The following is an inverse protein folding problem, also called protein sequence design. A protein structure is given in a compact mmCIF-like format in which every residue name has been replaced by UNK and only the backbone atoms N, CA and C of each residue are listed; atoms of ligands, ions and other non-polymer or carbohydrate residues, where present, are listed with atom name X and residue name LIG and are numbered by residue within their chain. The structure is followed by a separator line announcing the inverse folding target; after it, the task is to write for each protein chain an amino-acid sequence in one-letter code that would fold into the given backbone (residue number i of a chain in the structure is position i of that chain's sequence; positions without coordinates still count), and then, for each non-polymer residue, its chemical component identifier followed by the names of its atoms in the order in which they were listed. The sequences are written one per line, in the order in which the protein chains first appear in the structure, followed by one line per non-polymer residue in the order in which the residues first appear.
data_IF_498658326198
#
_entry.id   IF_498658326198
#
_cell.length_a   1.000
_cell.length_b   1.000
_cell.length_c   1.000
_cell.angle_alpha   90.00
_cell.angle_beta   90.00
_cell.angle_gamma   90.00
#
_symmetry.space_group_name_H-M   'P 1'
#
loop_
_entity.id
_entity.type
_entity.pdbx_description
1 polymer ?
#
# COMPACT_ATOMS: atom_id res chain seq x y z
N UNK A 1 -7.12 -46.09 20.86
CA UNK A 1 -7.23 -46.25 19.05
C UNK A 1 -8.49 -47.21 19.05
N UNK A 2 -9.28 -46.88 18.32
CA UNK A 2 -10.67 -48.06 18.24
C UNK A 2 -11.82 -47.92 18.84
N UNK A 3 -12.21 -46.21 19.51
CA UNK A 3 -13.88 -46.51 19.70
C UNK A 3 -14.08 -45.00 18.59
N UNK A 4 -14.06 -44.71 17.88
CA UNK A 4 -14.37 -43.42 17.55
C UNK A 4 -14.61 -43.22 15.56
N UNK A 5 -14.42 -44.51 14.99
CA UNK A 5 -14.47 -44.93 13.83
C UNK A 5 -15.88 -45.58 13.24
N UNK A 6 -16.70 -45.35 13.51
CA UNK A 6 -17.86 -46.31 13.12
C UNK A 6 -19.30 -45.47 13.18
N UNK A 7 -19.42 -44.09 12.54
CA UNK A 7 -20.51 -43.13 12.19
C UNK A 7 -19.74 -42.64 11.07
N UNK A 8 -19.49 -43.12 10.28
CA UNK A 8 -18.85 -42.79 8.64
C UNK A 8 -19.14 -43.92 7.78
N UNK A 9 -20.80 -44.08 7.60
CA UNK A 9 -21.47 -45.26 6.67
C UNK A 9 -22.30 -45.35 6.84
N UNK A 10 -23.33 -45.15 6.65
CA UNK A 10 -24.91 -45.06 6.22
C UNK A 10 -25.64 -43.78 7.09
N UNK A 11 -25.16 -42.99 5.66
CA UNK A 11 -26.47 -41.76 5.45
C UNK A 11 -26.46 -41.48 4.08
N UNK A 12 -25.63 -41.95 3.53
CA UNK A 12 -25.47 -41.68 1.66
C UNK A 12 -26.67 -42.96 1.35
N UNK A 13 -27.52 -42.43 0.94
CA UNK A 13 -28.57 -43.22 -0.29
C UNK A 13 -29.98 -42.64 0.26
N UNK A 14 -30.44 -41.40 0.06
CA UNK A 14 -32.03 -40.89 -0.41
C UNK A 14 -31.59 -39.70 -1.07
N UNK A 15 -32.30 -39.44 -2.17
CA UNK A 15 -32.39 -38.03 -2.95
C UNK A 15 -30.87 -38.32 -3.52
N UNK A 16 -30.91 -38.99 -4.82
CA UNK A 16 -30.90 -38.99 -6.31
C UNK A 16 -32.47 -38.19 -6.82
N UNK A 17 -32.09 -36.56 -7.50
CA UNK A 17 -32.08 -36.75 -9.07
C UNK A 17 -32.61 -35.19 -9.61
N UNK A 18 -31.50 -34.71 -9.87
CA UNK A 18 -31.68 -33.47 -11.15
C UNK A 18 -30.19 -32.86 -11.45
N UNK A 19 -29.29 -33.86 -12.01
CA UNK A 19 -28.84 -33.57 -13.45
C UNK A 19 -27.93 -32.44 -14.06
N UNK A 20 -27.07 -32.22 -14.29
CA UNK A 20 -25.98 -33.02 -14.47
C UNK A 20 -24.56 -32.62 -14.94
N UNK A 21 -23.81 -33.60 -15.40
CA UNK A 21 -22.29 -33.22 -15.74
C UNK A 21 -21.38 -34.51 -15.02
N UNK A 22 -21.45 -35.66 -14.65
CA UNK A 22 -20.54 -36.32 -13.82
C UNK A 22 -21.18 -37.74 -13.70
N UNK A 23 -20.83 -38.16 -14.90
CA UNK A 23 -20.74 -40.10 -15.02
C UNK A 23 -21.08 -40.35 -16.79
N UNK A 24 -20.19 -39.69 -17.85
CA UNK A 24 -19.71 -40.35 -18.94
C UNK A 24 -18.62 -41.17 -18.93
N UNK A 25 -18.12 -40.43 -18.13
CA UNK A 25 -16.20 -40.84 -18.35
C UNK A 25 -15.88 -42.34 -17.87
N UNK A 26 -17.10 -42.76 -16.47
CA UNK A 26 -16.40 -44.37 -16.25
C UNK A 26 -17.21 -45.74 -17.05
N UNK A 27 -17.95 -45.22 -17.91
CA UNK A 27 -18.39 -46.14 -19.15
C UNK A 27 -18.21 -46.74 -20.22
N UNK A 28 -17.85 -45.45 -20.55
CA UNK A 28 -16.28 -45.05 -22.34
C UNK A 28 -15.26 -46.65 -21.47
N UNK A 29 -14.74 -46.46 -20.32
CA UNK A 29 -13.46 -47.65 -20.46
C UNK A 29 -13.70 -48.57 -20.07
N UNK A 30 -15.15 -48.99 -20.54
CA UNK A 30 -15.20 -50.68 -20.71
C UNK A 30 -15.61 -51.27 -21.98
N UNK A 31 -15.30 -50.00 -23.16
CA UNK A 31 -16.35 -50.46 -24.57
C UNK A 31 -14.88 -50.69 -25.28
N UNK A 32 -13.89 -50.26 -25.30
CA UNK A 32 -12.53 -50.34 -26.20
C UNK A 32 -12.80 -49.72 -27.65
N UNK A 33 -13.44 -48.20 -26.76
CA UNK A 33 -12.90 -47.40 -28.01
C UNK A 33 -12.51 -46.40 -27.85
N UNK A 34 -11.25 -46.22 -28.23
CA UNK A 34 -10.33 -45.01 -27.77
C UNK A 34 -9.55 -44.20 -29.20
N UNK A 35 -10.12 -44.46 -30.71
CA UNK A 35 -9.91 -43.53 -31.50
C UNK A 35 -10.89 -43.23 -32.40
N UNK A 36 -11.44 -42.12 -31.33
CA UNK A 36 -12.46 -41.16 -32.76
C UNK A 36 -11.52 -40.02 -32.07
N UNK A 37 -11.06 -39.19 -33.00
CA UNK A 37 -11.12 -37.57 -32.56
C UNK A 37 -12.31 -36.72 -31.87
N UNK A 38 -12.41 -36.89 -30.75
CA UNK A 38 -13.95 -35.65 -30.37
C UNK A 38 -13.05 -34.26 -30.63
N UNK A 39 -13.82 -33.59 -31.71
CA UNK A 39 -14.18 -32.07 -32.02
C UNK A 39 -14.13 -31.43 -30.50
N UNK A 40 -12.84 -30.09 -30.26
CA UNK A 40 -13.32 -29.96 -28.93
C UNK A 40 -14.61 -28.82 -28.80
N UNK A 41 -15.39 -29.69 -27.85
CA UNK A 41 -16.81 -29.06 -27.23
C UNK A 41 -16.08 -27.62 -26.66
N UNK A 42 -16.88 -26.28 -27.31
CA UNK A 42 -16.45 -25.12 -26.10
C UNK A 42 -16.46 -25.58 -24.46
N UNK A 43 -14.95 -25.44 -24.44
CA UNK A 43 -14.62 -25.75 -22.54
C UNK A 43 -15.24 -23.98 -22.26
N UNK A 44 -16.08 -23.81 -21.66
CA UNK A 44 -16.23 -23.33 -20.82
C UNK A 44 -15.05 -22.48 -19.91
N UNK A 45 -14.65 -21.62 -20.53
CA UNK A 45 -13.39 -20.34 -20.13
C UNK A 45 -13.89 -20.14 -18.35
N UNK A 46 -13.35 -21.13 -17.33
CA UNK A 46 -13.94 -20.20 -15.86
C UNK A 46 -12.65 -18.94 -16.45
N UNK A 47 -13.13 -17.88 -15.98
CA UNK A 47 -12.32 -16.78 -15.49
C UNK A 47 -11.75 -17.19 -14.44
N UNK A 48 -10.07 -17.10 -14.55
CA UNK A 48 -9.35 -16.80 -13.59
C UNK A 48 -9.26 -15.81 -13.15
N UNK A 49 -9.69 -15.48 -12.19
CA UNK A 49 -9.63 -13.97 -11.56
C UNK A 49 -8.49 -13.16 -11.84
N UNK A 50 -8.64 -11.93 -12.17
CA UNK A 50 -7.71 -10.85 -12.71
C UNK A 50 -6.59 -10.64 -12.19
N UNK A 51 -5.23 -11.08 -12.54
CA UNK A 51 -3.95 -10.49 -11.83
C UNK A 51 -3.53 -9.34 -11.89
N UNK A 52 -3.45 -8.38 -11.30
CA UNK A 52 -3.79 -6.88 -11.24
C UNK A 52 -2.37 -6.88 -10.91
N UNK A 53 -1.38 -6.30 -11.25
CA UNK A 53 0.26 -6.09 -11.49
C UNK A 53 0.55 -4.80 -11.53
N UNK A 54 0.10 -4.14 -12.19
CA UNK A 54 0.33 -2.49 -12.46
C UNK A 54 -1.01 -1.68 -12.68
N UNK A 55 -0.38 -0.48 -12.28
CA UNK A 55 -1.31 0.96 -12.92
C UNK A 55 -0.82 1.58 -14.11
N UNK A 56 -1.98 1.69 -15.18
CA UNK A 56 -1.28 2.72 -16.11
C UNK A 56 -2.16 4.26 -16.10
N UNK A 57 -1.40 5.34 -15.84
CA UNK A 57 -2.01 6.77 -16.01
C UNK A 57 -2.60 7.26 -17.44
N UNK A 58 -3.35 7.90 -17.18
CA UNK A 58 -3.84 8.62 -18.82
C UNK A 58 -4.66 10.30 -18.38
N UNK A 59 -4.13 10.73 -19.47
CA UNK A 59 -5.34 12.03 -19.18
C UNK A 59 -6.62 11.75 -20.25
N UNK A 60 -7.56 12.54 -19.98
CA UNK A 60 -8.28 12.69 -20.48
C UNK A 60 -9.04 13.23 -21.78
N UNK A 61 -7.66 14.19 -22.27
CA UNK A 61 -7.53 15.72 -23.20
C UNK A 61 -7.58 14.79 -24.30
N UNK A 62 -8.57 15.43 -25.25
CA UNK A 62 -8.55 15.38 -27.06
C UNK A 62 -7.88 15.71 -28.13
N UNK A 63 -7.28 15.54 -28.52
CA UNK A 63 -6.32 16.21 -29.77
C UNK A 63 -7.34 17.49 -30.73
N UNK A 64 -7.15 18.64 -31.08
CA UNK A 64 -5.64 19.10 -30.62
C UNK A 64 -5.65 19.72 -29.25
N UNK A 65 -4.36 19.50 -28.49
CA UNK A 65 -4.23 19.64 -27.16
C UNK A 65 -4.60 21.16 -27.03
N UNK A 66 -5.16 21.37 -26.31
CA UNK A 66 -6.08 22.50 -25.57
C UNK A 66 -6.31 22.41 -24.10
N UNK A 67 -5.01 22.95 -23.03
CA UNK A 67 -4.84 23.28 -21.72
C UNK A 67 -5.94 23.84 -20.99
N UNK A 68 -6.68 25.08 -22.25
CA UNK A 68 -7.69 25.79 -21.53
C UNK A 68 -8.22 25.58 -19.98
N UNK A 69 -8.53 26.21 -19.36
CA UNK A 69 -9.70 26.31 -18.52
C UNK A 69 -10.98 25.81 -18.54
N UNK A 70 -11.11 25.83 -20.01
CA UNK A 70 -12.56 26.24 -20.79
C UNK A 70 -12.69 24.72 -21.39
N UNK A 71 -11.74 24.14 -22.12
CA UNK A 71 -11.41 22.80 -22.52
C UNK A 71 -10.88 21.76 -21.30
N UNK A 72 -10.59 22.26 -20.27
CA UNK A 72 -10.49 21.23 -19.25
C UNK A 72 -11.81 20.95 -18.28
N UNK A 73 -12.54 22.07 -18.37
CA UNK A 73 -13.93 22.48 -17.64
C UNK A 73 -14.73 21.62 -18.55
N UNK A 74 -14.76 21.61 -19.82
CA UNK A 74 -15.79 21.24 -21.05
C UNK A 74 -15.00 19.46 -20.54
N UNK A 75 -13.98 18.80 -20.55
CA UNK A 75 -13.91 17.91 -20.45
C UNK A 75 -14.37 17.22 -18.95
N UNK A 76 -14.21 18.06 -17.97
CA UNK A 76 -15.01 17.31 -16.69
C UNK A 76 -16.53 17.51 -16.78
N UNK A 77 -16.92 18.44 -17.46
CA UNK A 77 -18.43 18.38 -17.90
C UNK A 77 -19.16 17.45 -18.89
N UNK A 78 -18.39 16.88 -19.85
CA UNK A 78 -18.15 16.03 -20.89
C UNK A 78 -18.82 14.32 -20.39
N UNK A 79 -17.34 14.31 -19.35
CA UNK A 79 -17.58 12.79 -18.36
C UNK A 79 -18.41 13.05 -17.14
N UNK A 80 -18.77 14.06 -16.70
CA UNK A 80 -19.84 14.81 -15.60
C UNK A 80 -21.42 14.15 -16.61
N UNK A 81 -21.54 14.40 -17.70
CA UNK A 81 -22.97 14.86 -18.34
C UNK A 81 -23.55 13.20 -19.16
N UNK A 82 -22.48 12.72 -19.88
CA UNK A 82 -22.56 12.01 -20.52
C UNK A 82 -22.99 10.24 -20.02
N UNK A 83 -23.07 10.14 -18.90
CA UNK A 83 -23.53 8.56 -18.38
C UNK A 83 -23.66 9.04 -16.84
N UNK A 84 -25.27 9.26 -17.15
CA UNK A 84 -26.44 8.82 -15.94
C UNK A 84 -26.00 9.81 -14.60
N UNK A 85 -26.87 10.48 -13.57
CA UNK A 85 -26.93 11.19 -12.13
C UNK A 85 -25.53 11.29 -11.19
N UNK A 86 -26.10 11.77 -10.61
CA UNK A 86 -24.96 12.76 -9.67
C UNK A 86 -24.44 12.03 -8.82
N UNK A 87 -22.94 11.98 -9.39
CA UNK A 87 -21.89 11.29 -8.26
C UNK A 87 -22.05 12.08 -7.05
N UNK A 88 -22.64 11.41 -6.15
CA UNK A 88 -22.42 11.88 -4.61
C UNK A 88 -20.90 11.57 -4.42
N UNK A 89 -20.14 13.01 -3.99
CA UNK A 89 -19.04 13.05 -3.64
C UNK A 89 -18.53 12.09 -2.17
N UNK A 90 -17.96 11.45 -2.16
CA UNK A 90 -17.60 9.99 -1.30
C UNK A 90 -16.57 10.83 -0.09
N UNK A 91 -16.22 10.41 0.80
CA UNK A 91 -15.45 10.61 1.59
C UNK A 91 -13.96 10.15 1.62
N UNK A 92 -12.73 10.72 1.73
CA UNK A 92 -11.25 10.19 1.04
C UNK A 92 -11.09 9.17 1.67
N UNK A 93 -11.66 8.67 3.31
CA UNK A 93 -11.07 7.62 3.85
C UNK A 93 -11.92 6.66 3.73
N UNK A 94 -12.67 6.10 3.18
CA UNK A 94 -13.87 5.33 3.20
C UNK A 94 -13.83 4.75 1.68
N UNK A 95 -13.45 3.89 1.02
CA UNK A 95 -13.85 3.13 -0.03
C UNK A 95 -15.44 3.10 -0.50
N UNK A 96 -16.04 2.56 0.12
CA UNK A 96 -17.29 2.11 0.44
C UNK A 96 -18.06 3.61 0.23
N UNK A 97 -17.32 4.82 -0.34
CA UNK A 97 -17.93 5.66 -0.26
C UNK A 97 -18.35 6.35 -1.79
N UNK A 98 -17.00 5.54 -2.32
CA UNK A 98 -16.42 6.09 -3.62
C UNK A 98 -17.68 5.92 -5.04
N UNK A 99 -17.64 7.01 -5.54
CA UNK A 99 -18.89 7.32 -6.35
C UNK A 99 -19.01 6.11 -7.42
N UNK A 100 -20.13 5.64 -7.48
CA UNK A 100 -20.27 4.35 -8.82
C UNK A 100 -21.16 5.37 -9.36
N UNK A 101 -21.14 4.67 -10.65
CA UNK A 101 -22.05 5.48 -11.81
C UNK A 101 -23.13 4.37 -11.98
N UNK A 102 -24.09 5.06 -11.80
CA UNK A 102 -25.35 4.90 -11.64
C UNK A 102 -26.11 5.14 -13.49
N UNK A 103 -27.19 4.04 -13.65
CA UNK A 103 -27.89 4.16 -15.16
C UNK A 103 -28.80 5.32 -14.76
N UNK A 104 -29.42 5.36 -15.77
CA UNK A 104 -30.78 6.20 -16.41
C UNK A 104 -31.62 6.42 -15.20
N UNK A 105 -31.70 4.98 -14.55
CA UNK A 105 -32.79 4.02 -13.73
C UNK A 105 -32.40 4.40 -12.12
N UNK A 106 -30.93 4.59 -11.92
CA UNK A 106 -30.24 4.79 -10.60
C UNK A 106 -30.16 3.66 -10.14
N UNK A 107 -29.66 2.24 -10.92
CA UNK A 107 -29.73 1.33 -10.44
C UNK A 107 -27.69 1.21 -11.03
N UNK A 108 -26.85 0.26 -9.80
CA UNK A 108 -25.46 0.72 -10.12
C UNK A 108 -25.57 -0.17 -11.19
N UNK A 109 -24.40 0.28 -12.46
CA UNK A 109 -24.59 -0.54 -13.76
C UNK A 109 -23.78 -2.14 -13.27
N UNK A 110 -24.85 -2.63 -14.31
CA UNK A 110 -24.83 -4.12 -14.27
C UNK A 110 -24.56 -4.46 -16.04
N UNK A 111 -23.53 -5.03 -16.19
CA UNK A 111 -23.50 -5.11 -17.47
C UNK A 111 -23.80 -6.44 -18.01
N UNK A 112 -24.39 -6.57 -19.32
CA UNK A 112 -25.06 -7.90 -19.45
C UNK A 112 -23.60 -8.13 -20.72
N UNK A 113 -22.92 -9.72 -20.87
CA UNK A 113 -22.01 -10.02 -21.67
C UNK A 113 -22.52 -10.00 -22.76
N UNK A 114 -21.61 -10.32 -23.74
CA UNK A 114 -21.10 -11.22 -24.41
C UNK A 114 -20.24 -10.76 -26.06
N UNK A 115 -18.79 -11.17 -25.88
CA UNK A 115 -18.14 -11.60 -27.00
C UNK A 115 -16.80 -10.81 -28.17
N UNK A 116 -16.09 -10.57 -28.20
CA UNK A 116 -14.72 -10.68 -29.44
C UNK A 116 -13.86 -9.50 -29.09
N UNK A 117 -12.26 -9.66 -30.22
CA UNK A 117 -11.47 -9.31 -30.20
C UNK A 117 -10.73 -9.46 -31.83
N UNK A 118 -10.21 -8.47 -32.69
CA UNK A 118 -9.59 -8.65 -34.47
C UNK A 118 -8.63 -9.56 -34.42
N UNK A 119 -8.35 -11.24 -33.39
CA UNK A 119 -7.69 -12.22 -34.17
C UNK A 119 -8.57 -12.95 -35.05
N UNK A 120 -9.84 -12.43 -35.59
CA UNK A 120 -10.90 -13.34 -35.66
C UNK A 120 -12.25 -13.35 -34.76
N UNK A 121 -11.64 -12.67 -33.46
CA UNK A 121 -12.96 -12.29 -32.53
C UNK A 121 -13.71 -11.09 -32.72
N UNK A 122 -14.78 -10.66 -32.49
CA UNK A 122 -14.84 -9.16 -32.94
C UNK A 122 -15.31 -8.88 -31.25
N UNK A 123 -15.28 -7.53 -30.88
CA UNK A 123 -15.36 -6.67 -30.21
C UNK A 123 -17.31 -7.19 -29.66
N UNK A 124 -17.63 -7.67 -28.79
CA UNK A 124 -19.01 -8.20 -28.41
C UNK A 124 -20.31 -7.54 -29.10
N UNK A 125 -21.08 -8.29 -29.67
CA UNK A 125 -22.15 -8.01 -30.37
C UNK A 125 -23.03 -7.31 -29.07
N UNK A 126 -22.92 -6.26 -28.78
CA UNK A 126 -23.44 -5.75 -27.45
C UNK A 126 -22.96 -4.62 -26.85
N UNK A 127 -21.61 -4.10 -27.53
CA UNK A 127 -20.21 -3.39 -26.87
C UNK A 127 -20.89 -1.73 -27.20
N UNK A 128 -21.41 -1.03 -26.89
CA UNK A 128 -21.54 0.46 -26.76
C UNK A 128 -20.06 1.60 -26.36
N UNK A 129 -19.65 2.22 -27.37
CA UNK A 129 -18.72 2.95 -27.43
C UNK A 129 -19.04 3.76 -25.82
N UNK A 130 -20.18 4.10 -25.13
CA UNK A 130 -20.76 4.91 -24.39
C UNK A 130 -20.49 4.23 -22.60
N UNK A 131 -19.51 4.01 -22.72
CA UNK A 131 -18.73 3.38 -20.99
C UNK A 131 -17.29 4.21 -20.93
N UNK A 132 -16.88 4.25 -19.66
CA UNK A 132 -15.90 4.73 -19.46
C UNK A 132 -14.75 3.86 -19.46
N UNK A 133 -13.43 4.14 -20.47
CA UNK A 133 -12.31 2.98 -20.45
C UNK A 133 -11.76 2.42 -19.45
N UNK A 134 -11.54 3.41 -18.40
CA UNK A 134 -10.47 3.33 -17.43
C UNK A 134 -11.56 2.66 -16.27
N UNK A 135 -10.62 2.47 -14.92
CA UNK A 135 -11.52 1.84 -13.63
C UNK A 135 -11.79 2.68 -12.33
N UNK A 136 -11.01 4.06 -12.81
CA UNK A 136 -11.05 5.25 -12.21
C UNK A 136 -10.51 6.40 -12.92
N UNK A 137 -11.47 7.92 -12.49
CA UNK A 137 -10.84 9.23 -12.62
C UNK A 137 -11.01 9.64 -11.60
N UNK A 138 -9.94 10.62 -11.52
CA UNK A 138 -9.44 12.01 -11.10
C UNK A 138 -9.99 13.62 -11.60
N UNK A 139 -10.91 13.91 -10.48
CA UNK A 139 -11.66 15.30 -11.10
C UNK A 139 -10.81 16.40 -10.57
N UNK A 140 -10.43 17.48 -11.49
CA UNK A 140 -10.45 18.75 -11.02
C UNK A 140 -10.71 19.68 -9.84
N UNK A 141 -11.27 18.51 -9.53
CA UNK A 141 -12.23 19.20 -8.52
C UNK A 141 -11.64 18.37 -7.07
N UNK A 142 -10.95 17.27 -7.08
CA UNK A 142 -10.38 16.82 -6.05
C UNK A 142 -11.02 14.95 -5.68
N UNK A 143 -12.21 15.07 -6.34
CA UNK A 143 -13.04 13.77 -6.32
C UNK A 143 -12.46 12.33 -6.96
N UNK A 144 -12.52 11.63 -6.78
CA UNK A 144 -12.48 10.19 -7.44
C UNK A 144 -13.51 9.87 -8.14
N UNK A 145 -14.06 9.01 -9.39
CA UNK A 145 -14.86 8.77 -9.68
C UNK A 145 -14.36 7.26 -9.90
N UNK A 146 -15.27 6.46 -10.02
CA UNK A 146 -15.38 5.26 -10.17
C UNK A 146 -15.67 4.52 -11.72
N UNK A 147 -14.82 4.46 -12.72
CA UNK A 147 -15.64 4.04 -14.20
C UNK A 147 -15.74 2.14 -14.08
N UNK A 148 -15.07 1.88 -14.83
CA UNK A 148 -15.69 0.45 -15.02
C UNK A 148 -15.17 -0.34 -13.10
N UNK A 149 -15.82 -1.61 -13.11
CA UNK A 149 -15.72 -2.74 -11.97
C UNK A 149 -14.08 -2.75 -12.21
N UNK A 150 -13.40 -3.45 -10.75
CA UNK A 150 -11.57 -3.59 -10.99
C UNK A 150 -11.74 -5.05 -11.74
N UNK A 151 -13.07 -6.02 -11.16
CA UNK A 151 -13.00 -6.84 -11.91
C UNK A 151 -12.98 -6.78 -13.28
N UNK A 152 -13.77 -6.00 -13.56
CA UNK A 152 -13.38 -5.69 -15.55
C UNK A 152 -12.52 -5.91 -16.19
N UNK A 153 -12.11 -6.16 -17.28
CA UNK A 153 -10.60 -5.81 -18.01
C UNK A 153 -10.87 -4.34 -18.61
N UNK A 154 -10.25 -3.24 -18.18
CA UNK A 154 -10.45 -1.71 -18.50
C UNK A 154 -10.18 -2.13 -20.40
N UNK A 155 -10.29 -0.81 -20.95
CA UNK A 155 -9.99 -0.67 -22.81
C UNK A 155 -9.38 0.90 -22.83
N UNK A 156 -8.02 0.90 -21.73
CA UNK A 156 -7.66 2.01 -22.04
C UNK A 156 -6.35 1.88 -22.44
N UNK A 157 -5.52 0.29 -22.57
CA UNK A 157 -4.09 0.38 -23.65
C UNK A 157 -5.25 -0.08 -25.36
N UNK A 158 -3.73 0.58 -25.93
CA UNK A 158 -4.31 -0.41 -27.00
C UNK A 158 -3.63 -1.61 -27.53
N UNK A 159 -2.69 -2.34 -26.08
CA UNK A 159 -1.76 -3.60 -25.61
C UNK A 159 -3.13 -4.47 -24.86
N UNK A 160 -3.70 -5.21 -25.42
CA UNK A 160 -4.50 -6.33 -24.53
C UNK A 160 -3.98 -7.42 -23.48
N UNK A 161 -2.51 -7.32 -23.19
CA UNK A 161 -2.01 -7.59 -22.16
C UNK A 161 -1.54 -6.82 -21.00
N UNK A 162 -1.51 -5.06 -21.11
CA UNK A 162 -1.39 -4.74 -20.55
C UNK A 162 -3.14 -4.22 -20.02
N UNK A 163 -4.39 -4.10 -20.33
CA UNK A 163 -5.30 -4.06 -20.14
C UNK A 163 -6.15 -4.95 -19.03
N UNK A 164 -5.40 -6.54 -19.67
CA UNK A 164 -6.15 -7.39 -18.50
C UNK A 164 -5.38 -7.78 -17.16
N UNK A 165 -4.30 -6.92 -17.15
CA UNK A 165 -3.19 -7.14 -16.11
C UNK A 165 -2.83 -5.52 -15.12
N UNK A 166 -3.55 -4.65 -16.01
CA UNK A 166 -3.32 -3.53 -15.02
C UNK A 166 -4.65 -2.60 -14.98
N UNK A 167 -4.92 -1.64 -13.45
CA UNK A 167 -5.99 -0.47 -13.76
C UNK A 167 -5.29 0.66 -14.31
N UNK A 168 -6.18 0.89 -15.29
CA UNK A 168 -6.47 2.29 -16.01
C UNK A 168 -6.95 3.66 -14.86
N UNK A 169 -6.41 4.50 -14.76
CA UNK A 169 -6.33 5.74 -13.89
C UNK A 169 -6.72 6.74 -14.75
N UNK A 170 -7.41 7.53 -15.17
CA UNK A 170 -7.25 8.65 -15.90
C UNK A 170 -7.53 10.14 -14.93
N UNK A 171 -6.54 10.80 -15.47
CA UNK A 171 -6.65 12.11 -14.58
C UNK A 171 -7.83 13.29 -15.69
N UNK A 172 -8.36 14.09 -15.21
CA UNK A 172 -9.34 14.84 -16.02
C UNK A 172 -8.79 16.44 -16.61
N UNK A 173 -8.45 16.03 -17.69
CA UNK A 173 -7.60 17.21 -18.12
C UNK A 173 -6.63 16.91 -19.59
N UNK A 174 -5.71 17.63 -20.06
CA UNK A 174 -4.56 17.44 -21.25
C UNK A 174 -3.66 17.36 -20.70
N UNK A 175 -2.88 17.86 -19.99
CA UNK A 175 -1.75 18.30 -18.99
C UNK A 175 -0.24 18.69 -19.98
N UNK A 176 -0.42 19.14 -21.54
CA UNK A 176 0.32 19.46 -22.19
C UNK A 176 1.33 20.12 -21.57
N UNK A 177 1.01 21.11 -21.06
CA UNK A 177 1.63 22.40 -21.12
C UNK A 177 1.48 23.11 -19.50
N UNK A 178 0.19 22.61 -18.94
CA UNK A 178 -0.17 23.13 -17.64
C UNK A 178 -0.20 21.56 -16.70
N UNK A 179 0.11 21.95 -15.44
CA UNK A 179 0.39 20.47 -14.32
C UNK A 179 -1.13 20.32 -13.50
N UNK A 180 -1.40 18.99 -13.05
CA UNK A 180 -2.85 18.84 -12.62
C UNK A 180 -2.86 19.70 -11.45
N UNK A 181 -4.04 20.65 -11.36
CA UNK A 181 -4.18 21.24 -9.46
C UNK A 181 -3.70 20.62 -8.72
N UNK A 182 -3.15 21.29 -7.67
CA UNK A 182 -2.89 20.59 -6.12
C UNK A 182 -4.31 19.71 -5.21
N UNK A 183 -5.39 19.96 -5.70
CA UNK A 183 -5.87 18.87 -5.15
C UNK A 183 -6.79 17.78 -6.01
N UNK A 184 -6.64 17.67 -7.59
CA UNK A 184 -6.40 16.40 -7.97
C UNK A 184 -5.24 15.89 -8.39
N UNK A 185 -4.05 16.93 -8.03
CA UNK A 185 -3.15 15.52 -7.63
C UNK A 185 -2.68 14.69 -6.35
N UNK A 186 -3.33 15.52 -5.09
CA UNK A 186 -3.47 15.04 -4.28
C UNK A 186 -4.54 13.54 -4.09
N UNK A 187 -5.07 13.83 -4.76
CA UNK A 187 -6.52 12.64 -4.61
C UNK A 187 -5.83 12.03 -5.66
N UNK A 188 -5.03 12.04 -6.60
CA UNK A 188 -4.51 11.15 -7.52
C UNK A 188 -3.14 10.06 -6.49
N UNK A 189 -2.98 11.08 -5.84
CA UNK A 189 -1.90 10.09 -5.20
C UNK A 189 -2.46 8.94 -3.70
N UNK A 190 -3.52 9.54 -3.57
CA UNK A 190 -4.08 8.69 -2.40
C UNK A 190 -4.81 7.79 -3.12
N UNK A 191 -5.45 7.51 -4.45
CA UNK A 191 -5.70 6.98 -5.24
C UNK A 191 -5.38 5.71 -5.35
N UNK A 192 -3.78 6.03 -6.18
CA UNK A 192 -2.98 5.48 -6.81
C UNK A 192 -2.03 4.53 -5.16
N UNK A 193 -1.78 5.58 -4.20
CA UNK A 193 -1.46 4.59 -2.85
C UNK A 193 -2.10 3.75 -2.34
N UNK A 194 -3.77 3.74 -2.62
CA UNK A 194 -4.50 2.99 -1.94
C UNK A 194 -4.65 1.54 -2.83
N UNK A 195 -4.92 1.54 -4.27
CA UNK A 195 -4.52 0.14 -5.20
C UNK A 195 -2.85 -0.26 -4.98
N UNK A 196 -2.00 0.47 -4.63
CA UNK A 196 -0.90 -0.14 -4.33
C UNK A 196 -1.13 -0.89 -3.05
N UNK A 197 -1.47 -0.75 -2.31
CA UNK A 197 -1.95 -1.72 -0.95
C UNK A 197 -2.76 -2.59 -1.05
N UNK A 198 -3.63 -2.14 -1.86
CA UNK A 198 -4.72 -3.51 -1.81
C UNK A 198 -4.95 -4.35 -3.07
N UNK A 199 -3.92 -4.09 -3.91
CA UNK A 199 -3.42 -4.86 -5.20
C UNK A 199 -2.05 -5.27 -4.70
N UNK A 200 -1.01 -4.66 -4.27
CA UNK A 200 0.51 -4.96 -4.06
C UNK A 200 1.47 -4.79 -5.22
N UNK A 201 0.90 -3.68 -5.62
CA UNK A 201 1.27 -2.79 -7.14
C UNK A 201 2.62 -2.15 -6.94
N UNK A 202 4.01 -3.07 -7.76
CA UNK A 202 5.05 -2.51 -7.80
C UNK A 202 5.29 -1.81 -9.33
N UNK A 203 4.22 -1.54 -9.90
CA UNK A 203 4.80 -1.00 -11.41
C UNK A 203 3.84 -0.19 -11.74
N UNK A 204 3.76 1.01 -11.65
CA UNK A 204 3.03 2.14 -12.48
C UNK A 204 3.71 2.63 -13.98
N UNK A 205 2.62 3.00 -14.71
CA UNK A 205 3.53 3.44 -16.21
C UNK A 205 2.47 4.06 -16.77
N UNK A 206 3.08 5.32 -18.00
CA UNK A 206 1.91 5.96 -18.43
C UNK A 206 1.54 5.38 -19.76
N UNK A 207 0.52 5.77 -20.18
CA UNK A 207 0.16 5.36 -21.01
C UNK A 207 1.31 5.51 -22.33
N UNK A 208 1.88 6.55 -22.65
CA UNK A 208 2.79 6.61 -23.40
C UNK A 208 4.09 5.10 -23.78
N UNK A 209 4.00 4.54 -22.50
CA UNK A 209 4.58 3.34 -22.44
C UNK A 209 4.52 2.49 -23.52
N UNK A 210 2.85 2.11 -23.38
CA UNK A 210 2.25 0.86 -24.26
C UNK A 210 1.55 1.50 -26.17
N UNK A 211 2.11 2.86 -26.28
CA UNK A 211 1.17 3.31 -27.45
C UNK A 211 2.11 4.70 -28.08
N UNK A 212 2.50 5.01 -28.81
CA UNK A 212 3.44 6.16 -29.02
C UNK A 212 2.17 7.39 -29.08
N UNK A 213 1.92 8.30 -28.07
CA UNK A 213 1.11 8.87 -27.80
C UNK A 213 1.34 10.55 -26.68
N UNK A 214 1.55 11.37 -26.28
CA UNK A 214 1.71 12.21 -25.47
C UNK A 214 0.84 11.93 -24.05
N UNK A 215 0.23 10.78 -23.86
CA UNK A 215 -0.95 10.75 -22.83
C UNK A 215 0.45 9.68 -21.55
N UNK A 216 0.12 10.60 -20.13
CA UNK A 216 -0.54 11.74 -19.51
C UNK A 216 -0.22 12.98 -19.75
N UNK A 217 -0.02 13.75 -20.71
CA UNK A 217 0.57 14.66 -20.98
C UNK A 217 1.58 15.16 -20.61
N UNK A 218 2.90 16.17 -21.20
CA UNK A 218 4.34 16.51 -21.49
C UNK A 218 4.18 17.30 -20.47
N UNK A 219 3.51 17.91 -19.54
CA UNK A 219 3.65 18.61 -17.99
C UNK A 219 3.14 18.18 -17.07
N UNK A 220 2.74 16.69 -17.13
CA UNK A 220 2.02 15.78 -15.98
C UNK A 220 3.31 15.09 -15.17
N UNK A 221 2.99 15.43 -13.83
CA UNK A 221 3.96 15.35 -12.97
C UNK A 221 4.29 13.38 -12.80
N UNK A 222 4.73 12.61 -13.79
CA UNK A 222 4.72 11.57 -13.45
C UNK A 222 5.29 11.16 -12.54
N UNK A 223 6.73 11.19 -12.68
CA UNK A 223 7.48 10.83 -11.61
C UNK A 223 7.53 11.24 -10.34
N UNK A 224 7.16 12.65 -9.92
CA UNK A 224 6.86 12.66 -8.81
C UNK A 224 5.15 12.33 -8.34
N UNK A 225 4.55 11.88 -8.69
CA UNK A 225 3.12 11.28 -8.30
C UNK A 225 3.25 9.72 -8.30
N UNK A 226 4.19 9.35 -8.61
CA UNK A 226 4.48 7.83 -8.57
C UNK A 226 5.08 7.45 -7.14
N UNK A 227 6.22 8.14 -6.87
CA UNK A 227 6.97 8.49 -6.09
C UNK A 227 6.12 9.13 -4.60
N UNK A 228 4.90 9.78 -4.78
CA UNK A 228 4.32 10.55 -3.77
C UNK A 228 3.72 8.80 -3.23
N UNK A 229 2.60 8.37 -4.32
CA UNK A 229 2.16 7.70 -4.22
C UNK A 229 2.64 5.82 -3.18
N UNK A 230 3.92 5.88 -4.26
CA UNK A 230 4.63 4.12 -3.28
C UNK A 230 4.57 5.25 -1.89
N UNK A 231 5.74 6.27 -1.22
CA UNK A 231 5.60 6.94 -0.25
C UNK A 231 4.29 7.13 0.83
N UNK A 232 3.05 7.16 0.19
CA UNK A 232 2.36 7.34 0.82
C UNK A 232 1.52 5.69 1.01
N UNK A 233 1.58 4.87 0.35
CA UNK A 233 1.52 3.61 0.66
C UNK A 233 2.26 2.90 1.30
N UNK A 234 3.37 3.08 1.93
CA UNK A 234 4.41 3.54 3.11
C UNK A 234 5.29 1.91 2.24
N UNK A 235 5.34 1.91 1.36
CA UNK A 235 6.62 1.74 0.06
C UNK A 235 7.54 2.17 -0.52
N UNK A 236 8.73 1.47 0.26
CA UNK A 236 10.03 1.66 -0.30
C UNK A 236 10.87 0.96 -1.12
N UNK A 237 11.53 1.20 -1.99
CA UNK A 237 13.08 0.23 -2.19
C UNK A 237 13.49 -0.85 -1.72
N UNK A 238 13.92 -0.32 -0.49
CA UNK A 238 14.35 -1.35 0.63
C UNK A 238 13.50 -1.85 1.51
N UNK A 239 11.60 -1.55 1.39
CA UNK A 239 11.40 -1.99 2.25
C UNK A 239 9.58 -2.22 1.54
N UNK A 240 9.04 -2.90 1.77
CA UNK A 240 7.81 -3.31 1.26
C UNK A 240 7.39 -4.60 1.90
N UNK A 241 5.82 -5.17 1.40
CA UNK A 241 5.19 -6.49 2.23
C UNK A 241 6.43 -7.42 2.35
N UNK A 242 7.78 -7.76 1.50
CA UNK A 242 7.97 -8.99 2.01
C UNK A 242 8.59 -8.82 2.83
N UNK A 243 9.12 -7.94 3.54
CA UNK A 243 10.04 -7.55 4.76
C UNK A 243 9.37 -7.82 5.88
N UNK A 244 9.72 -8.87 6.77
CA UNK A 244 8.93 -9.10 7.83
C UNK A 244 8.28 -7.93 9.12
N UNK A 245 8.84 -6.99 9.08
CA UNK A 245 8.49 -5.94 9.68
C UNK A 245 7.48 -4.99 9.19
N UNK A 246 6.94 -5.20 7.87
CA UNK A 246 5.96 -4.50 7.30
C UNK A 246 4.69 -4.62 7.65
N UNK A 247 3.96 -5.19 7.76
CA UNK A 247 2.72 -4.80 8.75
C UNK A 247 2.98 -4.70 10.36
N UNK A 248 4.09 -4.72 10.81
CA UNK A 248 4.05 -3.68 12.05
C UNK A 248 4.42 -2.43 12.10
N UNK A 249 5.18 -2.01 11.18
CA UNK A 249 5.91 -0.46 10.98
C UNK A 249 5.15 0.29 9.70
N UNK A 250 4.30 -0.46 9.12
CA UNK A 250 3.66 0.64 8.19
C UNK A 250 2.19 1.39 8.54
N UNK A 251 2.05 0.83 9.94
CA UNK A 251 0.94 2.45 10.37
C UNK A 251 1.62 3.35 10.86
N UNK A 252 2.88 3.57 11.36
CA UNK A 252 3.84 4.81 11.23
C UNK A 252 4.01 5.43 10.46
N UNK A 253 4.54 4.64 9.53
CA UNK A 253 4.73 5.40 8.14
C UNK A 253 2.94 6.04 7.49
N UNK A 254 2.16 4.95 7.56
CA UNK A 254 0.71 5.53 7.38
C UNK A 254 0.39 7.02 8.22
N UNK A 255 0.31 6.90 9.79
CA UNK A 255 0.00 7.48 10.47
C UNK A 255 0.99 9.09 10.49
N UNK A 256 2.13 8.95 9.22
CA UNK A 256 2.89 10.14 9.07
C UNK A 256 4.33 10.19 10.26
N UNK A 257 4.21 9.10 11.19
CA UNK A 257 5.59 9.36 12.13
C UNK A 257 6.87 9.11 11.51
N UNK A 258 6.70 7.86 10.96
CA UNK A 258 8.10 7.45 9.96
C UNK A 258 8.45 8.22 8.43
N UNK A 259 9.36 8.99 8.05
CA UNK A 259 9.18 9.20 6.80
C UNK A 259 10.67 8.25 6.35
N UNK A 260 10.20 8.21 5.52
CA UNK A 260 11.85 7.54 4.78
C UNK A 260 12.51 9.00 3.63
N UNK A 261 13.46 8.29 3.53
CA UNK A 261 14.34 9.53 2.62
C UNK A 261 13.90 9.74 1.00
N UNK A 262 14.11 10.71 0.75
CA UNK A 262 13.72 11.80 -0.62
C UNK A 262 13.93 10.86 -1.81
N UNK A 263 15.22 10.04 -1.59
CA UNK A 263 15.68 9.06 -2.65
C UNK A 263 14.80 7.75 -2.53
N UNK A 264 13.92 7.61 -2.11
CA UNK A 264 12.81 6.02 -1.72
C UNK A 264 12.79 5.11 -0.85
N UNK A 265 14.05 5.27 -0.12
CA UNK A 265 14.89 4.72 0.38
C UNK A 265 14.05 4.96 2.37
N UNK A 266 14.00 3.10 3.19
CA UNK A 266 13.77 3.16 4.50
C UNK A 266 14.93 3.44 5.34
N UNK A 267 15.79 2.68 4.73
CA UNK A 267 17.13 1.97 5.42
C UNK A 267 16.66 1.29 6.38
N UNK A 268 16.09 0.15 6.47
CA UNK A 268 15.07 -0.24 7.76
C UNK A 268 16.82 -1.26 8.61
N UNK A 269 17.80 -1.62 7.73
CA UNK A 269 18.69 -2.51 8.47
C UNK A 269 20.15 -1.67 8.52
N UNK A 270 20.04 -0.15 8.63
CA UNK A 270 20.65 0.67 8.87
C UNK A 270 20.98 0.96 10.26
N UNK A 271 22.14 1.04 11.16
CA UNK A 271 22.13 1.22 12.75
C UNK A 271 21.11 3.07 12.26
N UNK A 272 20.16 3.13 13.35
CA UNK A 272 19.86 4.55 14.37
C UNK A 272 20.36 5.23 14.93
N UNK A 273 20.51 6.08 14.78
CA UNK A 273 21.08 7.06 15.54
C UNK A 273 21.19 8.04 16.83
N UNK A 274 21.51 7.73 17.96
CA UNK A 274 21.04 8.28 19.27
C UNK A 274 20.13 9.37 18.91
N UNK A 275 20.31 10.33 17.93
CA UNK A 275 19.46 11.78 17.90
C UNK A 275 18.41 11.12 17.36
N UNK A 276 18.20 10.59 16.32
CA UNK A 276 17.32 9.66 15.34
C UNK A 276 15.98 9.10 16.45
N UNK A 277 16.53 7.94 17.31
CA UNK A 277 15.75 7.36 18.33
C UNK A 277 15.18 8.59 19.45
N UNK A 278 15.81 9.36 19.51
CA UNK A 278 15.24 10.52 20.68
C UNK A 278 14.52 11.48 19.88
N UNK A 279 14.43 11.29 18.71
CA UNK A 279 13.37 12.32 17.83
C UNK A 279 11.86 11.62 17.59
N UNK A 280 12.10 10.37 17.34
CA UNK A 280 10.91 9.41 17.42
C UNK A 280 10.05 9.09 18.24
N UNK A 281 11.17 9.22 19.76
CA UNK A 281 10.25 9.02 20.67
C UNK A 281 9.33 10.38 20.88
N UNK A 282 10.21 11.47 20.92
CA UNK A 282 9.72 13.04 21.40
C UNK A 282 8.19 13.14 20.01
N UNK A 283 8.25 13.01 19.08
CA UNK A 283 7.38 12.97 18.40
C UNK A 283 6.27 11.80 18.41
N UNK A 284 6.67 10.55 18.92
CA UNK A 284 4.97 9.74 19.67
C UNK A 284 5.04 10.04 20.78
N UNK A 285 5.33 10.73 21.59
CA UNK A 285 5.10 11.43 23.13
C UNK A 285 4.41 12.74 22.69
N UNK A 286 3.55 12.95 21.58
CA UNK A 286 2.92 14.14 20.95
C UNK A 286 3.50 15.57 21.60
N UNK A 287 4.98 15.70 21.98
CA UNK A 287 5.47 17.10 22.72
C UNK A 287 5.67 18.23 21.43
N UNK A 288 5.24 19.33 21.38
CA UNK A 288 5.78 20.64 20.71
C UNK A 288 6.73 20.89 21.24
N UNK A 289 7.72 21.34 20.26
CA UNK A 289 8.98 21.82 20.39
C UNK A 289 9.39 23.36 21.55
N UNK A 290 9.69 22.58 22.23
CA UNK A 290 10.16 23.87 23.19
C UNK A 290 11.27 24.60 23.01
N UNK A 291 11.68 25.60 22.80
CA UNK A 291 13.18 26.06 22.57
C UNK A 291 14.07 25.92 23.34
N UNK A 292 15.09 25.71 22.04
CA UNK A 292 16.52 24.97 22.28
C UNK A 292 17.55 25.82 23.39
N UNK A 293 17.59 24.68 24.82
CA UNK A 293 18.77 25.60 25.41
C UNK A 293 19.99 25.04 24.91
N UNK A 294 20.06 24.41 24.01
CA UNK A 294 21.82 23.65 23.85
C UNK A 294 22.46 23.38 24.00
N UNK A 295 21.72 22.34 25.52
CA UNK A 295 22.27 21.59 26.42
C UNK A 295 23.74 21.32 26.37
N UNK A 296 24.10 20.86 25.20
CA UNK A 296 25.29 20.64 24.41
C UNK A 296 25.84 21.10 23.59
N UNK A 297 27.14 20.93 23.49
CA UNK A 297 27.79 21.74 22.63
C UNK A 297 27.72 21.27 21.20
N UNK A 298 27.71 20.19 20.98
CA UNK A 298 27.70 19.25 19.42
C UNK A 298 26.28 19.25 18.79
N UNK A 299 24.87 20.04 19.39
CA UNK A 299 23.43 19.43 19.39
C UNK A 299 23.44 21.05 18.48
N UNK A 300 23.78 21.74 18.80
CA UNK A 300 23.71 22.83 18.35
C UNK A 300 22.90 23.14 16.80
N UNK A 301 23.51 22.68 16.16
CA UNK A 301 22.93 22.86 14.64
C UNK A 301 22.28 21.41 14.17
N UNK A 302 22.27 20.56 15.11
CA UNK A 302 21.91 19.34 14.87
C UNK A 302 19.91 19.63 14.65
N UNK A 303 19.45 19.28 13.83
CA UNK A 303 18.08 19.56 13.07
C UNK A 303 17.38 18.85 14.62
N UNK A 304 17.55 17.63 15.34
CA UNK A 304 16.38 17.42 16.45
C UNK A 304 16.94 17.58 17.91
N UNK A 305 17.57 18.78 17.65
CA UNK A 305 18.42 19.34 18.78
C UNK A 305 17.45 19.84 20.43
N UNK A 306 16.32 20.66 19.76
CA UNK A 306 15.20 20.27 20.95
C UNK A 306 14.52 18.87 21.58
N UNK A 307 14.76 18.14 20.79
CA UNK A 307 14.08 16.38 21.37
C UNK A 307 15.05 16.23 22.56
N UNK A 308 16.54 16.59 22.20
CA UNK A 308 17.48 16.08 22.77
C UNK A 308 17.54 16.82 24.04
N UNK A 309 17.30 17.90 24.00
CA UNK A 309 17.24 19.64 25.00
C UNK A 309 15.88 18.42 26.18
N UNK A 310 14.53 18.17 25.71
CA UNK A 310 13.78 17.56 26.53
C UNK A 310 14.46 16.40 26.86
N UNK A 311 14.87 15.68 26.13
CA UNK A 311 15.22 14.60 26.76
C UNK A 311 16.17 14.28 28.18
N UNK A 312 17.17 15.36 27.70
CA UNK A 312 17.72 16.04 29.09
C UNK A 312 17.54 16.69 30.24
N UNK A 313 16.48 17.48 29.95
CA UNK A 313 15.94 17.79 30.87
C UNK A 313 14.87 17.02 31.58
N UNK A 314 14.18 16.02 31.22
CA UNK A 314 13.74 14.55 31.95
C UNK A 314 14.31 14.20 32.41
N UNK A 315 15.85 14.17 32.77
CA UNK A 315 16.45 12.51 32.88
C UNK A 315 16.62 11.78 31.74
N UNK A 316 16.16 11.57 30.66
CA UNK A 316 16.11 10.18 29.68
C UNK A 316 17.57 9.95 29.26
N UNK A 317 18.14 10.88 29.19
CA UNK A 317 19.38 11.11 28.63
C UNK A 317 20.39 11.65 29.48
N UNK A 318 21.58 11.65 29.26
CA UNK A 318 22.78 12.53 29.41
C UNK A 318 23.80 12.57 28.51
N UNK A 319 24.87 13.48 28.58
CA UNK A 319 26.11 13.30 27.57
C UNK A 319 27.20 12.15 28.36
N UNK A 320 28.04 12.80 27.64
CA UNK A 320 29.21 11.53 27.66
C UNK A 320 29.96 12.65 28.44
N UNK A 321 30.91 11.63 29.31
CA UNK A 321 31.82 12.38 30.15
C UNK A 321 33.05 13.51 29.56
N UNK A 322 32.76 13.41 28.61
CA UNK A 322 33.48 14.50 27.90
C UNK A 322 32.63 15.99 27.52
N UNK A 323 31.56 15.72 28.31
CA UNK A 323 30.43 17.04 27.72
C UNK A 323 29.78 16.84 26.44
N UNK A 324 30.05 15.96 25.73
CA UNK A 324 28.76 15.72 24.58
C UNK A 324 28.05 14.60 24.31
N UNK A 325 27.11 15.53 23.27
CA UNK A 325 25.49 14.22 23.25
C UNK A 325 26.16 13.19 22.34
N UNK A 326 26.74 12.83 21.34
CA UNK A 326 26.98 12.57 19.89
C UNK A 326 25.82 12.29 19.30
N UNK A 327 25.09 13.11 18.62
CA UNK A 327 24.02 12.94 18.16
C UNK A 327 23.66 11.40 16.90
N UNK A 328 25.20 12.34 16.17
CA UNK A 328 25.37 11.18 14.66
C UNK A 328 25.75 9.91 15.40
N UNK A 329 25.66 9.33 16.73
CA UNK A 329 26.00 7.99 16.97
C UNK A 329 25.62 7.09 16.88
N UNK A 330 25.68 5.73 16.70
CA UNK A 330 24.79 4.38 16.68
C UNK A 330 24.41 4.41 18.16
N UNK A 331 22.49 4.48 18.35
CA UNK A 331 22.19 3.86 19.50
C UNK A 331 22.31 2.36 19.87
N UNK A 332 22.99 1.97 20.85
CA UNK A 332 22.42 0.41 21.50
C UNK A 332 21.15 0.01 21.99
N UNK A 333 21.37 -1.34 21.60
CA UNK A 333 19.81 -1.83 22.21
C UNK A 333 19.63 -1.59 23.68
N UNK A 334 21.19 -1.82 24.84
CA UNK A 334 20.74 -1.41 26.08
C UNK A 334 20.48 -0.10 26.10
N UNK A 335 20.69 0.83 25.54
CA UNK A 335 20.55 2.37 25.48
C UNK A 335 19.52 2.75 25.21
N UNK A 336 18.71 2.19 24.57
CA UNK A 336 17.81 2.79 23.93
C UNK A 336 16.48 2.22 25.03
N UNK A 337 16.44 0.85 25.58
CA UNK A 337 15.77 0.17 26.50
C UNK A 337 15.53 1.04 27.91
N UNK A 338 16.97 1.48 27.84
CA UNK A 338 17.31 2.38 29.42
C UNK A 338 16.72 4.31 29.19
N UNK A 339 16.34 4.50 27.96
CA UNK A 339 15.51 5.52 27.76
C UNK A 339 14.32 5.26 27.78
N UNK A 340 13.78 4.26 26.93
CA UNK A 340 12.44 3.75 27.44
C UNK A 340 11.84 3.66 28.74
N UNK A 341 12.96 3.12 29.74
CA UNK A 341 12.54 2.12 30.96
C UNK A 341 12.40 3.95 31.86
N UNK A 342 13.35 4.98 31.57
CA UNK A 342 13.12 6.48 32.16
C UNK A 342 11.84 7.12 31.99
N UNK A 343 11.06 6.66 30.45
CA UNK A 343 10.36 7.80 29.98
C UNK A 343 8.99 7.30 30.44
N UNK A 344 8.79 6.06 30.83
CA UNK A 344 7.67 5.30 31.47
C UNK A 344 7.68 4.96 32.72
N UNK A 345 8.95 5.37 33.48
CA UNK A 345 9.21 5.20 34.75
C UNK A 345 9.16 3.67 35.26
N UNK A 346 9.42 2.86 34.13
CA UNK A 346 9.60 1.53 34.80
C UNK A 346 10.75 0.95 36.09
N UNK A 347 10.38 0.36 36.76
CA UNK A 347 11.14 -0.18 37.71
C UNK A 347 12.00 -1.65 37.07
N UNK A 348 12.93 -1.47 37.98
CA UNK A 348 14.25 -2.20 36.64
C UNK A 348 13.31 -4.06 37.49
N UNK A 349 13.96 -4.78 36.95
CA UNK A 349 13.54 -6.44 36.75
C UNK A 349 14.52 -7.39 36.20
N UNK A 350 15.15 -8.18 36.44
CA UNK A 350 16.19 -8.65 35.62
C UNK A 350 15.92 -9.25 34.21
N UNK A 351 16.60 -8.73 33.48
CA UNK A 351 16.30 -9.70 32.10
C UNK A 351 16.14 -10.95 32.27
N UNK A 352 15.84 -11.59 30.95
CA UNK A 352 15.87 -13.42 31.38
C UNK A 352 17.03 -13.71 30.46
N UNK A 353 17.63 -13.07 29.53
CA UNK A 353 18.62 -13.23 28.38
C UNK A 353 19.93 -13.45 28.77
N UNK A 354 20.74 -14.73 28.45
CA UNK A 354 21.79 -14.88 29.07
C UNK A 354 23.25 -13.95 29.18
N UNK A 355 23.01 -12.90 28.29
CA UNK A 355 24.30 -12.32 27.79
C UNK A 355 23.84 -11.20 28.53
N UNK A 356 22.75 -10.70 29.31
CA UNK A 356 22.45 -9.98 30.17
C UNK A 356 22.98 -9.14 31.71
N UNK A 357 23.37 -10.99 31.96
CA UNK A 357 23.73 -11.01 33.35
C UNK A 357 25.02 -9.93 33.58
N UNK A 358 24.78 -9.40 34.76
CA UNK A 358 25.72 -8.14 35.37
C UNK A 358 25.97 -6.84 34.20
N UNK A 359 25.18 -6.94 33.39
CA UNK A 359 25.14 -5.64 32.32
C UNK A 359 24.27 -4.58 32.79
N UNK A 360 24.96 -3.08 32.96
CA UNK A 360 24.46 -2.13 33.45
C UNK A 360 22.88 -1.94 33.67
N UNK A 361 22.25 -2.07 32.34
CA UNK A 361 21.11 -2.42 31.56
C UNK A 361 20.30 -3.18 32.05
N UNK A 362 20.65 -4.25 32.75
CA UNK A 362 19.98 -5.84 32.54
C UNK A 362 18.57 -5.04 33.08
N UNK A 363 18.47 -4.04 34.40
CA UNK A 363 17.26 -4.22 34.95
C UNK A 363 16.14 -3.21 33.89
N UNK A 364 16.53 -2.29 32.91
CA UNK A 364 15.90 -1.67 31.96
C UNK A 364 15.69 -2.54 31.13
N UNK A 365 16.29 -3.42 30.52
CA UNK A 365 15.80 -4.67 29.61
C UNK A 365 15.01 -5.51 29.87
N UNK A 366 15.30 -5.87 31.04
CA UNK A 366 13.62 -6.75 31.86
C UNK A 366 12.58 -5.98 31.93
N UNK A 367 12.80 -4.56 32.40
CA UNK A 367 11.19 -3.75 32.64
C UNK A 367 10.69 -4.01 30.93
N UNK A 368 11.49 -3.57 30.10
CA UNK A 368 11.41 -3.92 28.46
C UNK A 368 10.79 -4.77 28.31
N UNK A 369 11.64 -5.66 28.27
CA UNK A 369 10.90 -7.19 28.13
C UNK A 369 10.03 -7.34 28.39
N UNK A 370 9.78 -7.38 29.89
CA UNK A 370 8.36 -8.01 30.93
C UNK A 370 7.39 -7.46 30.00
N UNK A 371 7.17 -6.00 29.80
CA UNK A 371 6.00 -5.31 28.99
C UNK A 371 6.06 -5.02 27.46
N UNK A 372 6.94 -6.34 26.97
CA UNK A 372 7.05 -7.06 25.59
C UNK A 372 7.06 -5.66 24.33
N UNK A 373 8.16 -4.67 24.71
CA UNK A 373 8.36 -3.37 24.31
C UNK A 373 9.45 -3.34 23.44
N UNK A 374 10.32 -4.55 24.04
CA UNK A 374 11.69 -5.24 23.37
C UNK A 374 11.26 -7.08 23.37
N UNK A 375 12.32 -7.16 22.30
CA UNK A 375 12.54 -9.14 22.19
C UNK A 375 13.97 -9.12 22.32
N UNK A 376 14.23 -10.54 22.74
CA UNK A 376 15.75 -11.18 22.21
C UNK A 376 15.51 -11.60 20.62
N UNK A 377 16.58 -12.20 20.37
CA UNK A 377 16.65 -12.80 18.96
C UNK A 377 16.37 -13.86 18.69
N UNK A 378 16.09 -15.24 18.11
CA UNK A 378 15.86 -16.11 18.13
C UNK A 378 17.21 -17.69 18.62
N UNK A 379 17.81 -16.61 18.91
CA UNK A 379 18.97 -17.71 19.40
C UNK A 379 19.28 -17.24 21.10
N UNK A 380 17.86 -16.68 21.47
CA UNK A 380 17.73 -16.60 22.56
C UNK A 380 18.33 -15.82 23.41
N UNK A 381 19.31 -14.89 22.81
CA UNK A 381 20.25 -13.86 23.18
C UNK A 381 19.55 -12.11 23.18
N UNK A 382 19.49 -11.12 24.00
CA UNK A 382 19.99 -10.07 23.40
C UNK A 382 20.45 -9.31 22.79
N UNK A 383 21.79 -9.55 22.89
CA UNK A 383 22.80 -8.14 22.20
C UNK A 383 22.82 -7.04 22.99
N UNK A 384 22.99 -6.46 24.25
CA UNK A 384 22.50 -5.02 24.94
C UNK A 384 24.03 -4.29 24.12
N UNK A 385 25.00 -4.76 23.72
CA UNK A 385 25.88 -3.21 22.99
C UNK A 385 26.25 -3.76 21.76
N UNK A 386 24.93 -4.68 21.23
CA UNK A 386 24.62 -4.43 19.54
C UNK A 386 23.78 -2.99 19.19
N UNK A 387 24.29 -2.17 17.73
CA UNK A 387 23.90 -0.90 17.66
C UNK A 387 22.14 -1.69 17.03
N UNK A 388 21.65 -0.78 17.50
CA UNK A 388 19.86 -1.29 17.14
C UNK A 388 19.64 -0.55 15.61
N UNK A 389 19.10 -1.40 14.56
CA UNK A 389 18.44 -0.67 13.45
C UNK A 389 17.42 0.04 13.58
N UNK A 390 17.48 0.61 12.45
CA UNK A 390 15.87 1.60 12.24
C UNK A 390 14.72 0.88 12.23
N UNK A 391 14.63 -0.04 11.77
CA UNK A 391 13.68 -1.39 11.65
C UNK A 391 12.90 -1.76 13.24
N UNK A 392 14.06 -2.07 13.79
CA UNK A 392 13.99 -2.46 15.38
C UNK A 392 13.43 -1.24 16.11
N UNK A 393 13.93 -0.03 16.08
CA UNK A 393 13.45 1.21 16.63
C UNK A 393 12.26 1.80 16.29
N UNK A 394 11.57 1.06 14.86
CA UNK A 394 10.51 1.37 14.68
C UNK A 394 9.38 0.53 15.30
N UNK A 395 9.90 -1.01 15.02
CA UNK A 395 9.39 -1.61 15.61
C UNK A 395 8.91 -1.31 17.19
N UNK A 396 10.03 -0.82 17.95
CA UNK A 396 9.88 -0.73 19.04
C UNK A 396 9.00 0.53 19.93
N UNK A 397 9.01 1.69 18.93
CA UNK A 397 8.24 2.66 18.11
C UNK A 397 6.45 2.12 18.46
N UNK A 398 6.12 1.11 17.73
CA UNK A 398 4.95 0.43 17.48
C UNK A 398 4.35 0.00 18.62
N UNK A 399 4.96 -0.36 19.84
CA UNK A 399 4.79 -1.17 20.76
C UNK A 399 4.75 -0.16 22.63
N UNK A 400 4.71 1.46 21.77
CA UNK A 400 5.52 1.95 22.79
C UNK A 400 3.65 3.09 23.02
N UNK A 401 3.14 3.38 24.39
CA UNK A 401 1.85 3.29 24.76
C UNK A 401 1.16 4.93 23.69
#
# INVERSE_FOLDING_TARGET
MKKLIVSALILLLSFSVVSGQANFALLADRAGLNDLPIPPTQSSFSYEPRQITEIVIHHSGSFPYDDTPEANQKAVNDYRYYHTQIVHPGVYDDPSTWAIHYDENNQPYKMPAQEGYPDGRSAPAGYDYNDIDYHFLVGTDGNIYKGRDINTVGWHCSNWEANIRSIGVCFIGCFSLVKPNEQQYSAGVKLLAELINQYHITVIRPHRYYKNTECPGNAFPFDEIVKDAFKLAGIFEDFNWNHWAYNIVSPLIKDGYIKGYDNGYLYPENSITRGEFIYLIWEKAGFIQTSNKYSFPDIKDYWGSYAIDWAFGRGLVNGYDDGLFYPNKPITRAEACTIIARLLYLFPIPATFPDTVGHWANGSIGACQYLSYVYGYDDGYFRPDQNLTRVEAFVILTRLP
#
